data_IF_270566620753
#
_entry.id   IF_270566620753
#
_cell.length_a   1.000
_cell.length_b   1.000
_cell.length_c   1.000
_cell.angle_alpha   90.00
_cell.angle_beta   90.00
_cell.angle_gamma   90.00
#
_symmetry.space_group_name_H-M   'P 1'
#
loop_
_entity.id
_entity.type
_entity.pdbx_description
1 polymer ?
#
# COMPACT_ATOMS: atom_id res chain seq x y z
N UNK A 1 2.19 -7.11 -0.94
CA UNK A 1 1.42 -8.44 0.08
C UNK A 1 0.01 -8.51 -0.48
N UNK A 2 -0.88 -7.80 -0.23
CA UNK A 2 -2.41 -8.19 -0.60
C UNK A 2 -2.56 -8.97 -2.25
N UNK A 3 -1.51 -7.91 -2.96
CA UNK A 3 -1.19 -8.61 -4.67
C UNK A 3 -0.75 -10.39 -4.31
N UNK A 4 -0.19 -10.78 -3.69
CA UNK A 4 0.48 -12.11 -3.12
C UNK A 4 -0.90 -13.40 -2.93
N UNK A 5 -2.22 -12.51 -2.74
CA UNK A 5 -3.58 -13.16 -2.95
C UNK A 5 -4.13 -12.99 -3.65
N UNK A 6 -3.82 -12.52 -4.39
CA UNK A 6 -4.71 -12.21 -6.01
C UNK A 6 -5.80 -10.69 -5.70
N UNK A 7 -5.49 -10.09 -4.63
CA UNK A 7 -6.77 -8.61 -3.64
C UNK A 7 -5.35 -7.69 -4.83
N UNK A 8 -6.29 -7.36 -5.91
CA UNK A 8 -5.81 -6.06 -7.20
C UNK A 8 -6.49 -5.16 -7.09
N UNK A 9 -7.71 -4.77 -6.07
CA UNK A 9 -8.82 -3.89 -6.11
C UNK A 9 -8.91 -4.04 -4.62
N UNK A 10 -9.63 -3.00 -3.49
CA UNK A 10 -10.09 -2.65 -2.56
C UNK A 10 -8.61 -3.20 -1.34
N UNK A 11 -7.97 -2.56 -1.48
CA UNK A 11 -6.55 -2.55 -0.35
C UNK A 11 -7.10 -2.74 0.66
N UNK A 12 -7.86 -1.71 1.02
CA UNK A 12 -8.26 -1.90 2.62
C UNK A 12 -9.60 -2.46 3.01
N UNK A 13 -9.68 -3.29 2.35
CA UNK A 13 -10.40 -4.99 2.75
C UNK A 13 -9.34 -5.95 2.95
N UNK A 14 -8.49 -5.77 2.42
CA UNK A 14 -6.96 -7.01 2.97
C UNK A 14 -6.82 -7.26 3.80
N UNK A 15 -6.88 -8.91 3.89
CA UNK A 15 -6.26 -9.20 5.41
C UNK A 15 -5.47 -10.35 5.42
N UNK A 16 -4.55 -9.82 5.86
CA UNK A 16 -3.31 -11.27 5.45
C UNK A 16 -2.85 -12.23 6.87
N UNK A 17 -3.97 -12.33 7.21
CA UNK A 17 -4.77 -13.15 8.87
C UNK A 17 -4.37 -15.08 8.41
N UNK A 18 -3.43 -15.21 8.95
CA UNK A 18 -2.99 -17.29 8.57
C UNK A 18 -2.60 -17.71 7.17
N UNK A 19 -2.52 -16.59 6.16
CA UNK A 19 -1.71 -16.66 5.03
C UNK A 19 0.09 -16.85 5.29
N UNK A 20 0.23 -18.07 4.99
CA UNK A 20 1.44 -18.47 4.94
C UNK A 20 2.67 -18.29 3.96
N UNK A 21 2.13 -18.25 2.83
CA UNK A 21 3.01 -17.76 1.82
C UNK A 21 3.08 -16.35 1.44
N UNK A 22 2.24 -15.13 2.27
CA UNK A 22 2.82 -14.16 2.73
C UNK A 22 3.29 -13.77 3.34
N UNK A 23 3.31 -14.94 4.59
CA UNK A 23 4.35 -14.96 5.70
C UNK A 23 5.75 -15.00 5.57
N UNK A 24 5.88 -15.97 4.66
CA UNK A 24 7.02 -16.59 4.48
C UNK A 24 7.97 -15.34 3.10
N UNK A 25 7.49 -15.03 2.81
CA UNK A 25 7.53 -13.93 1.73
C UNK A 25 8.05 -12.54 2.60
N UNK A 26 7.01 -12.40 3.86
CA UNK A 26 7.77 -11.47 4.76
C UNK A 26 8.53 -11.64 5.38
N UNK A 27 9.10 -12.63 5.98
CA UNK A 27 10.04 -13.39 7.15
C UNK A 27 11.47 -13.20 5.88
N UNK A 28 11.33 -13.58 4.90
CA UNK A 28 12.37 -13.53 3.90
C UNK A 28 13.45 -12.63 3.71
N UNK A 29 12.49 -11.60 4.04
CA UNK A 29 12.61 -9.60 3.96
C UNK A 29 13.52 -9.47 5.21
N UNK A 30 12.48 -10.00 6.56
CA UNK A 30 12.96 -9.37 7.73
C UNK A 30 14.37 -10.01 7.65
N UNK A 31 14.66 -11.26 7.47
CA UNK A 31 15.96 -12.40 7.64
C UNK A 31 17.25 -11.66 7.00
N UNK A 32 16.77 -10.92 6.07
CA UNK A 32 18.28 -9.94 5.24
C UNK A 32 18.37 -8.63 6.62
N UNK A 33 17.63 -8.32 7.26
CA UNK A 33 18.38 -7.18 8.54
C UNK A 33 18.62 -6.26 7.94
N UNK A 34 19.79 -5.83 8.06
CA UNK A 34 20.84 -4.44 8.14
C UNK A 34 21.89 -5.05 7.08
N UNK A 35 22.35 -6.52 6.89
CA UNK A 35 23.07 -6.81 5.77
C UNK A 35 23.15 -6.35 4.67
N UNK A 36 21.84 -6.20 3.77
CA UNK A 36 21.82 -5.72 2.65
C UNK A 36 21.26 -3.90 2.31
N UNK A 37 21.42 -3.06 2.01
CA UNK A 37 20.77 -1.66 1.29
C UNK A 37 19.24 -2.26 1.20
N UNK A 38 18.86 -1.08 1.75
CA UNK A 38 17.52 -1.24 2.11
C UNK A 38 16.29 -1.18 0.34
N UNK A 39 16.74 -0.46 -0.43
CA UNK A 39 16.51 -1.61 -2.05
C UNK A 39 16.48 -2.37 -2.36
N UNK A 40 17.28 -3.12 -1.84
CA UNK A 40 17.50 -4.57 -2.39
C UNK A 40 16.56 -4.97 -1.42
N UNK A 41 16.71 -5.04 0.10
CA UNK A 41 15.74 -5.48 0.95
C UNK A 41 13.87 -5.15 0.08
N UNK A 42 13.39 -4.37 -0.27
CA UNK A 42 12.19 -3.91 -0.85
C UNK A 42 12.06 -4.62 -1.73
N UNK A 43 13.43 -4.92 -2.67
CA UNK A 43 12.78 -5.58 -3.94
C UNK A 43 12.60 -6.43 -3.81
N UNK A 44 12.84 -7.73 -2.59
CA UNK A 44 12.83 -9.06 -2.50
C UNK A 44 11.33 -9.05 -2.03
N UNK A 45 10.62 -7.73 -1.82
CA UNK A 45 9.39 -7.75 -1.01
C UNK A 45 8.35 -7.25 -1.91
N UNK A 46 8.65 -6.96 -2.95
CA UNK A 46 7.37 -6.37 -3.96
C UNK A 46 7.89 -5.39 -5.14
N UNK A 47 9.51 -5.99 -5.28
CA UNK A 47 10.00 -6.17 -7.02
C UNK A 47 10.45 -4.28 -7.45
N UNK A 48 10.01 -3.18 -6.48
CA UNK A 48 10.13 -1.84 -6.23
C UNK A 48 11.94 -1.78 -5.52
N UNK A 49 12.48 -0.62 -6.23
CA UNK A 49 13.71 -0.24 -5.64
C UNK A 49 13.18 1.00 -4.99
N UNK A 50 12.49 1.71 -4.94
CA UNK A 50 11.96 3.15 -4.37
C UNK A 50 11.10 3.01 -3.87
N UNK A 51 10.42 3.83 -2.69
CA UNK A 51 9.21 4.52 -1.94
C UNK A 51 8.37 4.93 -3.01
N UNK A 52 7.31 4.57 -3.22
CA UNK A 52 6.16 4.93 -3.76
C UNK A 52 4.96 5.25 -2.85
N UNK A 53 4.21 6.01 -2.87
CA UNK A 53 3.13 6.54 -2.48
C UNK A 53 1.78 6.19 -3.00
N UNK A 54 1.87 5.28 -4.61
CA UNK A 54 0.42 4.87 -5.17
C UNK A 54 -0.23 3.95 -4.35
N UNK A 55 0.83 3.48 -3.47
CA UNK A 55 -0.13 2.05 -2.50
C UNK A 55 -0.93 2.73 -1.29
N UNK A 56 -0.54 3.92 -0.75
CA UNK A 56 -1.15 4.60 0.10
C UNK A 56 -2.63 5.31 -0.16
N UNK A 57 -2.59 5.94 -1.51
CA UNK A 57 -3.25 6.65 -2.79
C UNK A 57 -4.59 5.12 -2.83
N UNK A 58 -4.52 4.44 -3.19
CA UNK A 58 -4.82 3.15 -3.34
C UNK A 58 -6.18 2.59 -2.61
N UNK A 59 -5.37 2.36 -1.52
CA UNK A 59 -5.81 2.30 -0.19
C UNK A 59 -7.17 3.53 0.16
N UNK A 60 -6.18 4.59 0.04
CA UNK A 60 -7.80 5.73 0.30
C UNK A 60 -8.61 6.14 -0.87
N UNK A 61 -8.67 5.61 -1.95
CA UNK A 61 -8.88 5.95 -3.56
C UNK A 61 -10.29 5.79 -3.12
N UNK A 62 -11.22 5.47 -2.79
CA UNK A 62 -13.01 5.47 -1.96
C UNK A 62 -12.67 6.46 -1.37
N UNK A 63 -12.03 6.60 -0.37
CA UNK A 63 -12.61 7.70 0.46
C UNK A 63 -12.15 9.15 -0.32
N UNK A 64 -11.04 9.12 -0.75
CA UNK A 64 -10.72 10.50 -1.86
C UNK A 64 -11.81 10.93 -2.65
N UNK A 65 -12.50 10.21 -3.42
CA UNK A 65 -13.60 10.35 -4.80
C UNK A 65 -14.68 11.16 -3.44
N UNK A 66 -14.76 10.24 -2.95
CA UNK A 66 -16.14 10.92 -1.35
C UNK A 66 -15.71 12.14 -1.22
N UNK A 67 -14.85 12.65 -0.84
CA UNK A 67 -14.35 13.67 -0.06
C UNK A 67 -14.43 14.73 -1.39
N UNK A 68 -14.14 14.73 -2.62
CA UNK A 68 -13.98 15.37 -3.70
C UNK A 68 -15.26 15.43 -4.12
N UNK A 69 -16.06 14.52 -3.93
CA UNK A 69 -17.80 14.67 -4.19
C UNK A 69 -18.18 15.41 -3.40
N UNK A 70 -18.30 15.36 -1.51
CA UNK A 70 -18.60 16.49 -0.69
C UNK A 70 -18.08 17.58 -0.82
N UNK A 71 -17.02 18.25 -1.09
CA UNK A 71 -16.34 19.08 -1.29
C UNK A 71 -16.96 19.81 -2.27
N UNK A 72 -17.13 19.58 -3.34
CA UNK A 72 -17.63 20.00 -4.19
C UNK A 72 -19.39 20.60 -4.19
N UNK A 73 -19.97 19.33 -3.79
CA UNK A 73 -21.76 19.74 -3.21
C UNK A 73 -21.33 20.93 -2.53
N UNK A 74 -20.93 21.16 -1.29
CA UNK A 74 -20.42 21.78 0.02
C UNK A 74 -20.36 23.07 -0.39
N UNK A 75 -19.46 23.78 -1.76
CA UNK A 75 -18.49 24.72 -1.90
C UNK A 75 -17.95 24.79 -0.99
N UNK A 76 -16.94 23.64 -0.66
CA UNK A 76 -16.03 24.29 0.54
C UNK A 76 -14.53 24.39 -0.50
N UNK A 77 -13.39 25.19 -0.01
CA UNK A 77 -12.31 25.67 -0.75
C UNK A 77 -11.58 24.29 -0.14
N UNK A 78 -10.72 24.23 -1.30
CA UNK A 78 -9.71 23.26 -1.41
C UNK A 78 -8.16 23.80 -1.10
N UNK A 79 -7.28 23.82 -0.08
CA UNK A 79 -6.55 24.49 0.62
C UNK A 79 -6.62 25.70 1.43
N UNK A 80 -6.02 26.67 1.50
CA UNK A 80 -5.88 27.69 2.52
C UNK A 80 -5.36 29.13 1.93
N UNK A 81 -5.95 29.37 0.99
CA UNK A 81 -6.06 30.64 0.16
C UNK A 81 -7.07 31.68 1.01
#
# INVERSE_FOLDING_TARGET
>A
MCQLQGVTERFHMCDIYGNKHVGEKFKDMLDMGNSKPWPIVLQSLNGETKLDSGAILDFFQPLYEWLKKENHARGYPVGWD
#
